data_IF_625847213530
#
_entry.id   IF_625847213530
#
_cell.length_a   1.000
_cell.length_b   1.000
_cell.length_c   1.000
_cell.angle_alpha   90.00
_cell.angle_beta   90.00
_cell.angle_gamma   90.00
#
_symmetry.space_group_name_H-M   'P 1'
#
loop_
_entity.id
_entity.type
_entity.pdbx_description
1 polymer ?
#
# COMPACT_ATOMS: atom_id res chain seq x y z
N UNK A 1 20.29 5.43 5.37
CA UNK A 1 19.37 5.70 4.01
C UNK A 1 19.35 3.87 3.72
N UNK A 2 17.80 3.28 4.01
CA UNK A 2 17.74 2.25 3.45
C UNK A 2 18.20 2.25 2.23
N UNK A 3 18.69 1.39 1.27
CA UNK A 3 19.66 1.21 0.07
C UNK A 3 17.86 0.17 -0.43
N UNK A 4 17.68 0.02 -1.92
CA UNK A 4 16.86 -0.37 -2.51
C UNK A 4 17.02 -1.81 -1.86
N UNK A 5 18.05 -2.46 -2.02
CA UNK A 5 18.58 -4.17 -2.10
C UNK A 5 18.15 -4.34 -0.28
N UNK A 6 18.17 -3.20 0.74
CA UNK A 6 17.81 -3.75 1.90
C UNK A 6 15.91 -3.66 2.30
N UNK A 7 15.39 -2.73 1.14
CA UNK A 7 13.64 -2.77 1.80
C UNK A 7 13.29 -3.99 1.54
N UNK A 8 12.82 -3.86 2.41
CA UNK A 8 11.72 -5.09 2.41
C UNK A 8 10.37 -5.52 1.45
N UNK A 9 10.04 -4.39 1.07
CA UNK A 9 8.84 -4.42 -0.16
C UNK A 9 9.46 -4.37 -1.40
N UNK A 10 10.53 -4.10 -1.56
CA UNK A 10 11.69 -4.25 -3.21
C UNK A 10 11.71 -5.72 -2.95
N UNK A 11 12.28 -6.55 -1.89
CA UNK A 11 12.08 -7.48 -1.95
C UNK A 11 10.83 -8.70 -2.03
N UNK A 12 9.79 -8.08 -1.81
CA UNK A 12 8.48 -9.07 -1.71
C UNK A 12 7.93 -8.80 -3.77
N UNK A 13 8.37 -7.24 -4.18
CA UNK A 13 8.19 -6.54 -5.62
C UNK A 13 8.86 -7.94 -6.15
N UNK A 14 10.21 -8.15 -5.86
CA UNK A 14 11.14 -9.08 -6.89
C UNK A 14 11.14 -10.75 -6.57
N UNK A 15 10.09 -10.58 -5.58
CA UNK A 15 9.84 -12.46 -5.29
C UNK A 15 10.73 -13.36 -4.76
N UNK A 16 11.56 -12.43 -4.02
CA UNK A 16 12.43 -12.83 -3.49
C UNK A 16 12.10 -12.78 -1.34
N UNK A 17 10.96 -12.70 -1.23
CA UNK A 17 10.23 -13.01 -0.14
C UNK A 17 8.53 -13.31 -0.64
N UNK A 18 8.27 -14.17 -0.08
CA UNK A 18 6.53 -14.11 -0.52
C UNK A 18 5.57 -13.26 0.77
N UNK A 19 5.05 -12.72 0.09
CA UNK A 19 3.26 -12.04 0.03
C UNK A 19 2.49 -13.27 -0.26
N UNK A 20 1.28 -12.52 0.46
CA UNK A 20 0.33 -13.27 -0.23
C UNK A 20 -0.60 -12.06 -1.00
N UNK A 21 -0.07 -12.13 -2.21
CA UNK A 21 -0.66 -10.91 -3.56
C UNK A 21 -2.10 -11.48 -3.36
N UNK A 22 -2.71 -9.72 -3.77
CA UNK A 22 -4.30 -9.94 -3.71
C UNK A 22 -4.44 -9.10 -5.53
N UNK A 23 -3.91 -8.37 -5.68
CA UNK A 23 -4.27 -7.47 -6.71
C UNK A 23 -2.30 -7.36 -7.41
N UNK A 24 -2.20 -7.63 -9.08
CA UNK A 24 -1.12 -6.88 -9.43
C UNK A 24 -0.83 -6.01 -10.62
N UNK A 25 -0.43 -4.97 -11.17
CA UNK A 25 -0.59 -4.85 -12.40
C UNK A 25 1.19 -4.58 -13.01
N UNK A 26 1.27 -3.87 -14.33
CA UNK A 26 2.71 -3.55 -14.75
C UNK A 26 3.62 -2.41 -13.49
N UNK A 27 2.53 -1.52 -12.74
CA UNK A 27 3.25 -1.04 -12.06
C UNK A 27 3.02 -0.63 -10.54
N UNK A 28 2.16 -1.75 -10.21
CA UNK A 28 1.69 -1.80 -8.57
C UNK A 28 1.84 -3.19 -8.27
N UNK A 29 1.89 -3.49 -7.29
CA UNK A 29 1.52 -4.97 -6.13
C UNK A 29 0.76 -4.59 -5.26
N UNK A 30 -0.20 -5.22 -4.84
CA UNK A 30 -1.01 -5.35 -3.68
C UNK A 30 -0.47 -6.43 -2.82
N UNK A 31 -0.94 -6.49 -2.00
CA UNK A 31 -0.66 -7.94 -0.54
C UNK A 31 -1.18 -7.37 0.27
N UNK A 32 -1.32 -8.69 1.25
CA UNK A 32 -2.04 -9.01 2.35
C UNK A 32 -0.63 -8.23 3.76
N UNK A 33 -1.45 -7.20 4.39
CA UNK A 33 -0.23 -6.84 5.45
C UNK A 33 0.11 -8.06 6.28
N UNK A 34 0.36 -8.74 7.30
CA UNK A 34 1.16 -9.67 7.99
C UNK A 34 0.38 -9.49 9.24
N UNK A 35 0.12 -7.98 9.59
CA UNK A 35 -0.68 -7.55 11.08
C UNK A 35 -1.36 -7.15 10.76
N UNK A 36 -2.63 -7.18 10.26
CA UNK A 36 -3.68 -6.65 9.75
C UNK A 36 -4.75 -5.85 10.70
N UNK A 37 -4.59 -4.70 10.67
CA UNK A 37 -6.00 -3.68 11.30
C UNK A 37 -6.91 -3.90 11.49
N UNK A 38 -7.38 -4.45 10.58
CA UNK A 38 -8.62 -4.20 10.00
C UNK A 38 -9.30 -6.15 8.99
N UNK A 39 -10.61 -6.62 8.82
CA UNK A 39 -10.90 -7.85 8.30
C UNK A 39 -10.11 -7.87 6.99
N UNK A 40 -10.25 -6.88 6.40
CA UNK A 40 -9.30 -6.02 4.84
C UNK A 40 -8.74 -5.54 5.45
N UNK A 41 -6.77 -5.71 5.21
CA UNK A 41 -5.72 -4.87 5.40
C UNK A 41 -4.84 -5.42 4.52
N UNK A 42 -4.73 -4.49 3.25
CA UNK A 42 -3.85 -4.86 2.30
C UNK A 42 -3.06 -3.44 1.79
N UNK A 43 -1.81 -3.34 1.54
CA UNK A 43 -0.47 -2.99 1.13
C UNK A 43 -0.62 -2.82 -0.67
N UNK A 44 -1.10 -1.48 -1.11
CA UNK A 44 -0.91 -1.39 -2.20
C UNK A 44 0.72 -0.65 -2.32
N UNK A 45 1.61 -1.38 -3.49
CA UNK A 45 3.19 -0.40 -3.53
C UNK A 45 3.35 -0.35 -4.78
N UNK A 46 4.43 0.52 -5.05
CA UNK A 46 4.58 0.59 -6.84
C UNK A 46 5.51 -0.02 -6.56
N UNK A 47 6.04 -0.88 -8.25
CA UNK A 47 7.32 -1.92 -8.59
C UNK A 47 8.67 -1.26 -8.05
N UNK A 48 8.45 0.32 -9.02
CA UNK A 48 9.51 0.99 -8.49
C UNK A 48 9.53 1.79 -7.29
N UNK A 49 10.97 1.97 -6.24
CA UNK A 49 11.13 2.13 -4.84
C UNK A 49 10.82 3.94 -4.76
N UNK A 50 9.90 3.94 -3.87
CA UNK A 50 10.09 5.34 -4.01
C UNK A 50 9.63 5.78 -2.35
N UNK A 51 10.41 6.20 -1.85
CA UNK A 51 10.77 6.67 0.22
C UNK A 51 9.14 6.58 0.64
N UNK A 52 8.32 7.31 0.24
CA UNK A 52 6.76 7.94 0.94
C UNK A 52 6.03 8.37 -0.68
N UNK A 53 4.74 8.92 0.17
CA UNK A 53 4.04 9.57 -0.87
C UNK A 53 4.03 10.80 -1.41
N UNK A 54 4.67 11.75 -0.43
CA UNK A 54 5.50 12.75 -1.35
C UNK A 54 6.31 12.57 -2.39
N UNK A 55 6.93 11.86 -2.26
CA UNK A 55 8.14 11.38 -3.32
C UNK A 55 7.56 10.87 -4.72
N UNK A 56 6.83 9.97 -4.45
CA UNK A 56 5.43 9.31 -5.37
C UNK A 56 5.24 10.28 -6.11
N UNK A 57 4.32 11.27 -5.23
CA UNK A 57 3.61 12.24 -5.57
C UNK A 57 4.23 12.98 -7.12
N UNK A 58 5.88 13.66 -6.48
CA UNK A 58 6.28 14.37 -7.24
C UNK A 58 6.89 13.58 -8.39
N UNK A 59 6.90 12.15 -8.56
CA UNK A 59 7.14 11.45 -9.35
C UNK A 59 5.83 11.55 -10.98
N UNK A 60 6.57 12.08 -12.00
CA UNK A 60 5.53 12.24 -12.87
C UNK A 60 5.21 11.13 -13.43
N UNK A 61 3.72 11.16 -14.91
CA UNK A 61 3.50 9.91 -15.46
C UNK A 61 2.05 8.87 -14.10
N UNK A 62 1.26 9.91 -13.62
CA UNK A 62 0.39 9.42 -13.63
C UNK A 62 0.26 8.06 -12.13
N UNK A 63 1.70 8.03 -11.94
CA UNK A 63 1.79 6.87 -10.74
C UNK A 63 1.10 6.57 -9.83
N UNK A 64 1.19 7.68 -9.15
CA UNK A 64 0.07 8.43 -7.85
C UNK A 64 -1.68 7.91 -8.36
N UNK A 65 -1.80 8.56 -9.44
CA UNK A 65 -3.52 8.04 -9.95
C UNK A 65 -3.50 6.47 -10.39
N UNK A 66 -2.63 5.20 -10.45
CA UNK A 66 -2.43 3.96 -10.23
C UNK A 66 -2.55 3.04 -9.12
N UNK A 67 -1.90 4.21 -8.41
CA UNK A 67 -2.16 3.36 -7.15
C UNK A 67 -3.29 3.68 -6.63
N UNK A 68 -4.36 4.38 -6.40
CA UNK A 68 -5.02 5.05 -6.15
C UNK A 68 -6.48 4.13 -6.92
N UNK A 69 -6.01 4.07 -8.05
CA UNK A 69 -6.72 2.72 -8.59
C UNK A 69 -6.69 1.53 -8.51
N UNK A 70 -5.28 0.70 -8.22
CA UNK A 70 -5.33 -0.05 -7.63
C UNK A 70 -5.81 -0.63 -6.24
N UNK A 71 -5.95 0.27 -5.57
CA UNK A 71 -6.13 0.42 -4.07
C UNK A 71 -7.58 0.44 -4.33
N UNK A 72 -8.32 0.85 -5.43
CA UNK A 72 -10.36 0.45 -5.41
C UNK A 72 -10.19 -0.71 -5.90
N UNK A 73 -9.72 -1.51 -6.72
CA UNK A 73 -9.65 -2.97 -7.70
C UNK A 73 -9.32 -3.46 -6.59
N UNK A 74 -8.25 -3.34 -5.51
CA UNK A 74 -8.35 -4.13 -4.22
C UNK A 74 -9.41 -4.32 -3.33
N UNK A 75 -10.52 -3.04 -3.17
CA UNK A 75 -11.81 -2.99 -2.51
C UNK A 75 -12.32 -3.42 -2.76
N UNK A 76 -13.07 -3.44 -4.19
CA UNK A 76 -13.61 -4.23 -5.13
C UNK A 76 -13.71 -5.54 -4.71
N UNK A 77 -12.19 -6.49 -5.13
CA UNK A 77 -12.16 -7.90 -4.85
C UNK A 77 -12.37 -7.98 -3.58
N UNK A 78 -12.10 -7.25 -2.50
CA UNK A 78 -12.24 -7.75 -0.95
C UNK A 78 -13.75 -7.74 -0.74
N UNK A 79 -14.57 -6.82 -1.74
CA UNK A 79 -16.10 -6.89 -1.03
C UNK A 79 -16.58 -5.64 -0.25
N UNK A 80 -15.48 -4.76 0.10
CA UNK A 80 -15.31 -3.63 0.96
C UNK A 80 -16.05 -2.23 0.56
N UNK A 81 -15.73 -2.32 -0.95
CA UNK A 81 -16.15 -1.34 -2.15
C UNK A 81 -17.63 -0.21 -1.53
N UNK A 82 -18.93 -1.08 -1.79
CA UNK A 82 -19.75 -0.76 -1.02
C UNK A 82 -20.01 -0.20 0.08
N UNK A 83 -19.70 -1.16 1.31
CA UNK A 83 -19.62 -0.80 2.70
C UNK A 83 -18.18 0.25 3.19
N UNK A 84 -17.90 0.67 2.11
CA UNK A 84 -16.05 2.00 2.45
C UNK A 84 -15.29 1.13 2.97
N UNK A 85 -13.97 1.91 2.43
CA UNK A 85 -12.74 1.33 3.27
C UNK A 85 -12.48 2.93 3.24
N UNK A 86 -10.78 2.82 3.86
CA UNK A 86 -9.74 4.14 4.50
C UNK A 86 -8.57 3.33 3.38
N UNK A 87 -7.93 4.81 2.62
CA UNK A 87 -6.51 5.06 2.46
C UNK A 87 -6.03 5.50 3.49
N UNK A 88 -4.94 4.99 3.43
CA UNK A 88 -3.87 5.31 4.66
C UNK A 88 -2.63 4.99 3.76
N UNK A 89 -1.75 6.49 3.94
CA UNK A 89 -0.40 6.43 3.76
C UNK A 89 0.15 7.34 4.71
N UNK A 90 1.15 6.81 5.28
CA UNK A 90 2.13 7.27 6.33
C UNK A 90 3.63 7.83 5.70
N UNK A 91 3.49 9.10 6.09
CA UNK A 91 5.21 9.71 5.07
C UNK A 91 5.84 10.69 6.90
N UNK A 92 6.93 9.49 6.68
CA UNK A 92 7.82 9.91 7.40
C UNK A 92 7.10 8.85 9.34
N UNK A 93 8.72 9.31 10.09
CA UNK A 93 8.16 7.76 11.16
C UNK A 93 7.86 8.44 12.13
N UNK A 94 7.45 9.36 12.32
CA UNK A 94 6.51 9.68 13.53
C UNK A 94 4.94 9.61 13.12
N UNK A 95 4.74 9.62 11.92
CA UNK A 95 3.34 9.33 11.13
C UNK A 95 3.57 7.66 11.08
N UNK A 96 4.12 7.08 11.70
CA UNK A 96 3.97 5.46 11.95
C UNK A 96 4.15 4.89 10.66
N UNK A 97 5.21 5.46 9.94
CA UNK A 97 5.98 5.24 8.75
C UNK A 97 7.39 3.68 8.82
N UNK A 98 7.22 2.75 8.92
CA UNK A 98 7.94 1.69 9.36
C UNK A 98 8.67 1.10 8.28
N UNK A 99 8.19 0.83 6.61
CA UNK A 99 8.67 0.30 5.89
C UNK A 99 9.13 1.47 4.59
N UNK A 100 10.20 2.64 4.67
CA UNK A 100 10.41 3.45 3.59
C UNK A 100 10.17 3.20 1.91
N UNK A 101 9.50 2.74 1.57
CA UNK A 101 8.94 2.31 0.32
C UNK A 101 7.43 3.03 0.31
N UNK A 102 6.89 3.60 -0.79
CA UNK A 102 5.12 3.81 -0.44
C UNK A 102 4.56 2.61 -0.68
N UNK A 103 3.57 2.84 0.28
CA UNK A 103 2.62 1.53 0.53
C UNK A 103 1.37 2.72 0.84
N UNK A 104 0.07 2.70 0.20
CA UNK A 104 -1.02 2.97 0.40
C UNK A 104 -2.06 0.97 1.57
N UNK A 105 -2.07 1.60 2.62
CA UNK A 105 -3.19 0.50 3.41
C UNK A 105 -4.89 0.95 3.12
N UNK A 106 -5.06 -0.09 2.57
CA UNK A 106 -6.33 -0.47 2.21
C UNK A 106 -7.21 -1.00 3.49
N UNK A 107 -8.08 -0.28 4.23
CA UNK A 107 -8.21 -0.75 5.07
C UNK A 107 -10.14 -0.99 5.15
N UNK A 108 -10.75 -2.24 5.48
CA UNK A 108 -11.90 -2.30 5.53
C UNK A 108 -12.85 -3.18 5.75
N UNK A 109 -14.10 -3.52 6.22
CA UNK A 109 -14.30 -4.71 6.34
C UNK A 109 -15.09 -4.69 7.44
N UNK A 110 -14.67 -3.37 8.64
CA UNK A 110 -15.27 -3.08 10.04
C UNK A 110 -15.83 -1.23 10.07
N UNK A 111 -16.34 -0.77 11.01
CA UNK A 111 -16.23 0.77 11.06
C UNK A 111 -15.30 0.69 11.47
N UNK A 112 -14.68 2.49 10.97
CA UNK A 112 -13.57 2.95 11.32
C UNK A 112 -13.54 3.95 11.97
N UNK A 113 -12.53 4.02 12.69
CA UNK A 113 -13.27 5.37 13.98
C UNK A 113 -12.01 6.39 13.06
N UNK A 114 -12.85 8.09 13.92
CA UNK A 114 -12.06 9.22 13.68
C UNK A 114 -11.81 9.65 15.38
N UNK A 115 -10.35 10.24 15.21
CA UNK A 115 -9.22 10.29 14.28
C UNK A 115 -8.48 9.01 14.13
N UNK A 116 -8.23 9.05 12.57
CA UNK A 116 -7.78 8.26 12.05
C UNK A 116 -6.59 7.71 11.82
N UNK A 117 -6.01 7.14 13.54
CA UNK A 117 -4.77 6.73 13.78
C UNK A 117 -4.92 7.65 15.65
#
# INVERSE_FOLDING_TARGET
MVSEADCLFCKIVAGEIPAKIVHETDRTLAFRDVNPQAPTHVLVVTKEHYPDAAALAAADHGLADDVIKAAHAVAEQEGVAASGYRLVFNTGAEAGQTVFHVHGHVLGGRGLTWPPG
#
